data_IF_652406114077
#
_entry.id   IF_652406114077
#
_cell.length_a   1.000
_cell.length_b   1.000
_cell.length_c   1.000
_cell.angle_alpha   90.00
_cell.angle_beta   90.00
_cell.angle_gamma   90.00
#
_symmetry.space_group_name_H-M   'P 1'
#
loop_
_entity.id
_entity.type
_entity.pdbx_description
1 polymer ?
#
# COMPACT_ATOMS: atom_id res chain seq x y z
N UNK A 1 -16.93 -18.83 -18.07
CA UNK A 1 -16.49 -19.70 -17.95
C UNK A 1 -16.01 -20.09 -16.53
N UNK A 2 -16.70 -21.36 -16.21
CA UNK A 2 -16.30 -22.22 -14.85
C UNK A 2 -14.96 -23.00 -14.82
N UNK A 3 -13.39 -22.74 -14.26
CA UNK A 3 -12.50 -24.12 -14.58
C UNK A 3 -12.99 -25.09 -14.53
N UNK A 4 -11.89 -26.12 -14.98
CA UNK A 4 -12.24 -27.60 -14.88
C UNK A 4 -10.98 -27.94 -14.53
N UNK A 5 -10.90 -29.43 -14.22
CA UNK A 5 -10.20 -30.54 -13.41
C UNK A 5 -9.08 -30.23 -14.20
N UNK A 6 -8.19 -29.83 -15.88
CA UNK A 6 -7.40 -29.60 -16.03
C UNK A 6 -6.91 -28.37 -16.20
N UNK A 7 -7.69 -27.39 -16.06
CA UNK A 7 -7.11 -26.23 -15.49
C UNK A 7 -6.38 -26.05 -14.37
N UNK A 8 -6.45 -26.64 -13.54
CA UNK A 8 -5.34 -26.64 -12.52
C UNK A 8 -4.46 -27.95 -12.40
N UNK A 9 -5.05 -29.13 -12.45
CA UNK A 9 -4.42 -30.35 -12.50
C UNK A 9 -4.08 -31.05 -13.66
N UNK A 10 -2.99 -31.17 -13.87
CA UNK A 10 -2.67 -31.59 -15.72
C UNK A 10 -3.17 -32.96 -15.51
N UNK A 11 -3.15 -33.84 -16.57
CA UNK A 11 -4.16 -35.10 -16.93
C UNK A 11 -2.87 -36.19 -16.50
N UNK A 12 -1.14 -36.00 -16.48
CA UNK A 12 -0.50 -36.95 -16.52
C UNK A 12 0.43 -36.50 -15.32
N UNK A 13 0.25 -35.43 -14.85
CA UNK A 13 1.07 -35.02 -13.15
C UNK A 13 0.23 -34.44 -12.44
N UNK A 14 -0.97 -35.06 -11.63
CA UNK A 14 -1.70 -34.32 -10.68
C UNK A 14 -0.30 -34.10 -9.21
N UNK A 15 -0.05 -33.05 -8.92
CA UNK A 15 0.91 -32.12 -8.61
C UNK A 15 0.31 -32.15 -7.17
N UNK A 16 1.09 -32.44 -5.92
CA UNK A 16 0.60 -32.41 -4.56
C UNK A 16 0.09 -31.18 -3.91
N UNK A 17 -1.18 -30.55 -3.91
CA UNK A 17 -1.78 -29.51 -3.74
C UNK A 17 -1.23 -28.80 -1.83
N UNK A 18 -0.30 -29.51 -1.38
CA UNK A 18 0.73 -29.14 0.11
C UNK A 18 1.94 -28.63 0.02
N UNK A 19 2.46 -28.52 -1.67
CA UNK A 19 3.93 -28.37 -1.81
C UNK A 19 3.68 -26.91 -2.08
N UNK A 20 4.56 -26.13 -1.49
CA UNK A 20 4.79 -24.72 -1.50
C UNK A 20 4.54 -24.10 -2.92
N UNK A 21 5.40 -25.04 -3.82
CA UNK A 21 4.92 -24.49 -5.24
C UNK A 21 3.77 -24.05 -5.76
N UNK A 22 2.99 -25.14 -5.70
CA UNK A 22 1.29 -25.33 -5.96
C UNK A 22 0.84 -24.27 -5.04
N UNK A 23 1.08 -23.88 -4.22
CA UNK A 23 0.34 -23.11 -3.19
C UNK A 23 0.75 -21.56 -3.85
N UNK A 24 1.63 -21.21 -4.59
CA UNK A 24 1.72 -20.22 -4.95
C UNK A 24 1.20 -20.24 -6.41
N UNK A 25 1.33 -21.11 -6.90
CA UNK A 25 1.04 -21.21 -8.13
C UNK A 25 -0.50 -21.05 -8.51
N UNK A 26 -1.45 -21.44 -7.97
CA UNK A 26 -2.63 -21.43 -7.65
C UNK A 26 -3.37 -19.98 -7.30
N UNK A 27 -3.17 -18.84 -6.91
CA UNK A 27 -3.59 -17.95 -6.75
C UNK A 27 -3.30 -16.95 -8.18
N UNK A 28 -2.38 -17.57 -9.36
CA UNK A 28 -2.33 -16.98 -10.24
C UNK A 28 -3.27 -17.49 -11.45
N UNK A 29 -3.92 -18.85 -11.22
CA UNK A 29 -4.59 -19.97 -12.07
C UNK A 29 -6.12 -18.86 -12.00
N UNK A 30 -6.29 -18.69 -10.67
CA UNK A 30 -7.57 -17.70 -10.29
C UNK A 30 -7.46 -16.24 -11.10
N UNK A 31 -5.97 -15.70 -11.17
CA UNK A 31 -6.04 -14.54 -11.68
C UNK A 31 -6.13 -14.58 -13.79
N UNK A 32 -6.00 -15.64 -13.87
CA UNK A 32 -5.70 -15.90 -15.70
C UNK A 32 -7.72 -15.77 -15.86
N UNK A 33 -8.55 -15.50 -15.66
CA UNK A 33 -10.16 -15.00 -16.14
C UNK A 33 -10.31 -13.89 -14.74
N UNK A 34 -10.12 -13.89 -13.21
CA UNK A 34 -10.15 -13.21 -12.54
C UNK A 34 -8.55 -11.73 -12.55
N UNK A 35 -8.73 -11.29 -13.74
CA UNK A 35 -7.35 -10.32 -13.59
C UNK A 35 -7.53 -9.07 -12.68
N UNK A 36 -8.47 -8.30 -11.99
CA UNK A 36 -8.66 -6.94 -11.21
C UNK A 36 -9.10 -7.75 -9.72
N UNK A 37 -9.68 -8.70 -9.37
CA UNK A 37 -9.15 -9.44 -8.46
C UNK A 37 -7.98 -9.76 -8.05
N UNK A 38 -7.03 -10.28 -8.90
CA UNK A 38 -5.88 -10.90 -9.02
C UNK A 38 -5.14 -9.29 -8.51
N UNK A 39 -5.22 -8.33 -9.24
CA UNK A 39 -4.78 -6.89 -8.85
C UNK A 39 -4.97 -6.56 -7.68
N UNK A 40 -5.99 -6.37 -7.06
CA UNK A 40 -6.56 -6.17 -5.89
C UNK A 40 -6.33 -7.12 -4.67
N UNK A 41 -6.47 -7.92 -5.38
CA UNK A 41 -5.80 -9.21 -3.69
C UNK A 41 -3.89 -8.91 -3.96
N UNK A 42 -3.38 -8.50 -4.85
CA UNK A 42 -1.61 -8.04 -4.68
C UNK A 42 -1.49 -7.01 -3.82
N UNK A 43 -2.68 -5.92 -3.49
CA UNK A 43 -2.33 -4.70 -3.06
C UNK A 43 -2.57 -5.16 -1.54
N UNK A 44 -2.82 -6.43 -0.89
CA UNK A 44 -3.16 -6.87 0.46
C UNK A 44 -2.14 -7.46 1.16
N UNK A 45 -2.38 -7.57 2.42
CA UNK A 45 -1.28 -7.90 2.84
C UNK A 45 -1.05 -9.25 2.85
N UNK A 46 -1.70 -10.03 2.89
CA UNK A 46 -2.00 -11.77 2.22
C UNK A 46 -1.37 -11.55 0.37
N UNK A 47 -1.21 -10.90 -0.72
CA UNK A 47 -1.58 -10.73 -1.61
C UNK A 47 0.50 -10.66 -1.49
N UNK A 48 0.90 -9.53 -0.95
CA UNK A 48 1.94 -8.91 -0.76
C UNK A 48 3.14 -10.28 -0.44
N UNK A 49 2.56 -11.04 0.74
CA UNK A 49 3.44 -11.43 1.52
C UNK A 49 3.65 -13.16 0.46
N UNK A 50 2.39 -13.87 0.31
CA UNK A 50 2.37 -14.63 -1.12
C UNK A 50 3.46 -13.91 -2.44
N UNK A 51 3.40 -12.87 -2.72
CA UNK A 51 4.36 -12.39 -3.74
C UNK A 51 5.79 -12.75 -3.51
N UNK A 52 6.23 -12.90 -2.03
CA UNK A 52 7.55 -12.82 -1.42
C UNK A 52 8.15 -14.33 -1.76
N UNK A 53 7.12 -14.93 -1.91
CA UNK A 53 7.17 -16.65 -1.82
C UNK A 53 6.73 -17.45 -0.27
N UNK A 54 6.02 -16.31 0.45
CA UNK A 54 5.58 -17.25 1.42
C UNK A 54 4.15 -18.26 1.19
N UNK A 55 4.46 -19.14 2.03
CA UNK A 55 2.93 -19.89 1.68
C UNK A 55 2.08 -20.18 2.67
N UNK A 56 2.60 -19.44 4.17
CA UNK A 56 1.43 -19.72 5.53
C UNK A 56 0.59 -18.38 5.09
N UNK A 57 -0.38 -18.04 4.06
CA UNK A 57 -0.67 -16.94 4.01
C UNK A 57 -2.28 -17.39 3.33
N UNK A 58 -3.41 -16.71 3.46
CA UNK A 58 -4.36 -17.13 2.96
C UNK A 58 -4.20 -16.79 1.31
N UNK A 59 -4.73 -17.23 0.71
CA UNK A 59 -4.74 -17.35 -0.51
C UNK A 59 -6.32 -17.16 -1.41
N UNK A 60 -6.83 -17.17 -2.67
CA UNK A 60 -7.73 -17.10 -3.30
C UNK A 60 -8.67 -18.19 -2.92
N UNK A 61 -8.39 -19.66 -2.74
CA UNK A 61 -8.86 -20.75 -2.39
C UNK A 61 -8.97 -20.63 -0.94
N UNK A 62 -8.18 -20.20 0.09
CA UNK A 62 -8.16 -20.44 1.95
C UNK A 62 -9.63 -19.41 1.65
N UNK A 63 -9.87 -18.50 0.78
CA UNK A 63 -11.12 -17.76 1.73
C UNK A 63 -12.71 -18.12 0.54
N UNK A 64 -12.50 -18.68 -0.44
CA UNK A 64 -13.34 -19.01 -1.67
C UNK A 64 -13.86 -20.96 -1.70
N UNK A 65 -12.69 -21.47 -1.19
CA UNK A 65 -12.38 -23.22 -1.58
C UNK A 65 -12.06 -23.59 -2.99
N UNK A 66 -11.76 -24.46 -3.36
CA UNK A 66 -11.04 -25.12 -4.29
C UNK A 66 -11.70 -25.86 -5.34
N UNK A 67 -13.02 -26.76 -5.34
CA UNK A 67 -13.90 -27.64 -5.90
C UNK A 67 -15.02 -26.74 -6.05
N UNK A 68 -15.96 -25.91 -5.50
CA UNK A 68 -17.16 -25.90 -5.17
C UNK A 68 -17.03 -24.31 -5.38
N UNK A 69 -16.43 -23.46 -5.65
CA UNK A 69 -16.48 -22.09 -5.35
C UNK A 69 -17.78 -21.32 -5.51
N UNK A 70 -19.13 -20.76 -4.34
CA UNK A 70 -20.14 -20.69 -4.37
C UNK A 70 -20.12 -18.89 -4.27
N UNK A 71 -20.83 -17.86 -4.91
CA UNK A 71 -20.58 -16.43 -5.09
C UNK A 71 -21.32 -16.25 -3.46
N UNK A 72 -20.60 -14.62 -2.89
CA UNK A 72 -21.17 -14.53 -1.92
C UNK A 72 -22.01 -13.83 -1.64
N UNK A 73 -23.28 -13.98 -2.45
CA UNK A 73 -24.71 -14.08 -2.08
C UNK A 73 -25.26 -15.49 -1.46
N UNK A 74 -24.37 -16.73 -1.43
CA UNK A 74 -25.24 -17.46 -1.83
C UNK A 74 -24.69 -17.65 -0.20
N UNK A 75 -25.63 -18.30 0.73
CA UNK A 75 -25.55 -18.45 2.21
C UNK A 75 -24.64 -19.60 2.83
N UNK A 76 -24.37 -20.66 1.84
CA UNK A 76 -23.26 -21.70 2.15
C UNK A 76 -22.01 -21.22 1.87
N UNK A 77 -21.50 -20.14 1.07
CA UNK A 77 -20.43 -19.37 0.16
C UNK A 77 -19.34 -19.16 1.57
N UNK A 78 -18.53 -19.81 1.79
CA UNK A 78 -17.56 -19.72 2.70
C UNK A 78 -17.67 -18.01 2.54
N UNK A 79 -17.51 -17.18 1.54
CA UNK A 79 -16.95 -15.75 1.79
C UNK A 79 -18.85 -15.05 2.38
N UNK A 80 -19.98 -15.85 2.30
CA UNK A 80 -21.18 -15.13 2.40
C UNK A 80 -20.66 -14.52 3.69
N UNK A 81 -21.64 -13.30 4.05
CA UNK A 81 -21.76 -12.09 4.96
C UNK A 81 -21.62 -12.99 6.69
N UNK A 82 -22.47 -14.26 6.67
CA UNK A 82 -22.63 -15.25 7.45
C UNK A 82 -21.56 -15.37 7.97
N UNK A 83 -20.98 -16.31 6.99
CA UNK A 83 -20.05 -17.01 7.14
C UNK A 83 -18.40 -16.28 7.48
N UNK A 84 -18.33 -15.31 6.76
CA UNK A 84 -16.93 -14.46 6.94
C UNK A 84 -16.10 -14.75 8.13
N UNK A 85 -17.06 -14.28 9.67
CA UNK A 85 -16.14 -14.83 10.71
C UNK A 85 -15.35 -15.46 11.09
N UNK A 86 -16.48 -17.08 10.48
CA UNK A 86 -15.44 -18.22 11.20
C UNK A 86 -14.89 -18.78 9.50
N UNK A 87 -14.65 -18.42 8.33
CA UNK A 87 -13.47 -18.33 7.35
C UNK A 87 -12.43 -17.45 8.13
N UNK A 88 -12.42 -16.10 8.54
CA UNK A 88 -11.12 -15.48 9.03
C UNK A 88 -10.42 -16.17 10.33
N UNK A 89 -11.84 -16.44 11.22
CA UNK A 89 -11.15 -17.66 12.51
C UNK A 89 -10.62 -18.69 12.07
N UNK A 90 -10.55 -19.47 10.86
CA UNK A 90 -9.64 -20.56 10.79
C UNK A 90 -8.00 -20.00 10.94
N UNK A 91 -7.60 -18.79 10.88
CA UNK A 91 -6.15 -18.27 10.71
C UNK A 91 -5.89 -17.60 11.77
N UNK A 92 -7.30 -16.46 12.00
CA UNK A 92 -7.52 -15.54 13.18
C UNK A 92 -8.15 -15.63 14.11
N UNK A 93 -7.83 -16.60 15.48
CA UNK A 93 -8.67 -17.06 15.90
C UNK A 93 -9.80 -16.01 16.79
N UNK A 94 -9.26 -14.64 17.20
CA UNK A 94 -9.98 -13.85 17.76
C UNK A 94 -10.67 -12.59 16.48
N UNK A 95 -10.69 -13.06 15.58
CA UNK A 95 -11.60 -12.09 14.81
C UNK A 95 -12.84 -12.10 14.84
N UNK A 96 -13.56 -11.51 14.69
CA UNK A 96 -15.02 -10.82 15.00
C UNK A 96 -15.64 -9.91 13.95
N UNK A 97 -16.98 -9.64 13.97
CA UNK A 97 -17.93 -9.21 13.29
C UNK A 97 -17.08 -7.47 12.60
N UNK A 98 -15.87 -6.85 13.29
CA UNK A 98 -15.43 -5.54 12.96
C UNK A 98 -14.26 -6.13 12.10
N UNK A 99 -13.95 -6.85 12.17
CA UNK A 99 -12.29 -7.58 11.89
C UNK A 99 -12.67 -8.02 10.30
N UNK A 100 -13.81 -8.30 10.50
CA UNK A 100 -14.41 -9.33 8.68
C UNK A 100 -14.80 -7.98 7.72
N UNK A 101 -14.77 -6.57 8.26
CA UNK A 101 -15.30 -5.56 7.50
C UNK A 101 -14.23 -4.93 6.84
N UNK A 102 -13.26 -5.41 6.89
CA UNK A 102 -11.60 -5.63 5.84
C UNK A 102 -12.32 -5.86 4.55
N UNK A 103 -11.78 -5.31 3.56
CA UNK A 103 -12.40 -5.80 2.00
C UNK A 103 -10.92 -6.34 1.60
N UNK A 104 -10.89 -7.63 1.07
CA UNK A 104 -9.84 -8.66 1.14
C UNK A 104 -9.36 -7.76 -0.89
N UNK A 105 -10.05 -7.31 -1.51
CA UNK A 105 -9.71 -6.82 -3.29
C UNK A 105 -10.93 -5.77 -3.05
N UNK A 106 -10.11 -4.86 -2.22
CA UNK A 106 -10.92 -3.31 -2.68
C UNK A 106 -9.92 -2.34 -3.51
N UNK A 107 -11.02 -1.90 -4.22
CA UNK A 107 -10.20 -0.96 -5.38
C UNK A 107 -10.43 0.29 -4.96
N UNK A 108 -9.50 1.19 -4.51
CA UNK A 108 -9.77 2.66 -4.61
C UNK A 108 -10.23 3.29 -6.48
N UNK A 109 -9.90 2.29 -6.90
CA UNK A 109 -10.28 3.63 -8.19
C UNK A 109 -11.28 3.11 -8.85
N UNK A 110 -11.94 1.95 -8.74
CA UNK A 110 -13.51 1.87 -8.89
C UNK A 110 -14.44 2.72 -8.28
N UNK A 111 -14.58 3.88 -8.72
CA UNK A 111 -15.56 4.57 -8.14
C UNK A 111 -17.60 3.74 -8.03
N UNK A 112 -17.43 3.19 -8.89
CA UNK A 112 -19.17 2.45 -9.20
C UNK A 112 -19.21 1.37 -8.16
N UNK A 113 -18.22 0.75 -7.91
CA UNK A 113 -18.42 -0.54 -6.37
C UNK A 113 -17.79 0.64 -5.05
N UNK A 114 -16.84 1.23 -5.20
CA UNK A 114 -16.85 1.88 -3.58
C UNK A 114 -16.56 3.20 -3.94
N UNK A 115 -17.64 4.36 -4.03
CA UNK A 115 -17.42 5.83 -4.29
C UNK A 115 -16.87 6.29 -3.27
N UNK A 116 -17.36 6.07 -2.00
CA UNK A 116 -16.32 6.67 -0.52
C UNK A 116 -15.15 6.65 -0.52
N UNK A 117 -14.42 5.01 -0.99
CA UNK A 117 -12.84 4.95 -1.03
C UNK A 117 -11.99 5.62 -2.09
N UNK A 118 -12.79 5.60 -2.74
CA UNK A 118 -12.35 6.59 -4.28
C UNK A 118 -12.12 7.71 -3.81
N UNK A 119 -13.19 8.55 -3.31
CA UNK A 119 -12.55 10.17 -3.29
C UNK A 119 -11.80 10.02 -1.72
N UNK A 120 -11.59 9.68 -0.89
CA UNK A 120 -10.87 9.11 -0.04
C UNK A 120 -9.29 9.39 -0.42
N UNK A 121 -9.60 8.50 -1.34
CA UNK A 121 -8.07 7.87 -1.67
C UNK A 121 -7.47 9.26 -2.81
N UNK A 122 -8.64 9.88 -3.29
CA UNK A 122 -7.77 10.96 -3.94
C UNK A 122 -7.63 12.27 -3.35
N UNK A 123 -8.39 12.38 -2.19
CA UNK A 123 -7.98 13.52 -0.77
C UNK A 123 -6.67 12.97 -0.30
N UNK A 124 -5.97 11.85 -0.09
CA UNK A 124 -4.89 11.47 0.66
C UNK A 124 -3.91 11.70 -0.77
N UNK A 125 -3.94 11.24 -1.94
CA UNK A 125 -3.19 11.43 -2.32
C UNK A 125 -2.47 13.33 -2.79
N UNK A 126 -3.55 14.02 -2.87
CA UNK A 126 -3.38 15.04 -3.31
C UNK A 126 -2.88 16.12 -2.16
N UNK A 127 -2.96 15.79 -0.95
CA UNK A 127 -2.56 16.08 0.58
C UNK A 127 -1.08 15.62 0.05
N UNK A 128 -0.84 14.43 0.29
CA UNK A 128 0.93 13.69 0.06
C UNK A 128 1.44 14.49 -0.93
N UNK A 129 0.89 14.82 -2.21
CA UNK A 129 1.43 15.40 -3.51
C UNK A 129 2.04 16.96 -3.04
N UNK A 130 0.99 18.06 -2.61
CA UNK A 130 0.81 18.96 -1.99
C UNK A 130 1.98 19.16 -1.08
N UNK A 131 1.98 18.72 -0.06
CA UNK A 131 2.70 18.81 0.88
C UNK A 131 4.11 18.48 0.08
N UNK A 132 4.31 17.30 -0.42
CA UNK A 132 6.14 16.89 -1.37
C UNK A 132 6.07 18.09 -2.14
N UNK A 133 5.57 19.07 -3.04
CA UNK A 133 5.93 19.83 -3.81
C UNK A 133 5.90 20.96 -2.90
N UNK A 134 5.09 21.28 -1.72
CA UNK A 134 5.61 22.77 -1.08
C UNK A 134 6.70 22.57 -0.52
N UNK A 135 7.22 21.41 0.57
CA UNK A 135 8.28 21.53 1.13
C UNK A 135 9.76 21.29 0.09
N UNK A 136 9.58 20.29 -0.67
CA UNK A 136 10.71 20.32 -1.82
C UNK A 136 10.82 21.49 -3.03
N UNK A 137 9.88 22.38 -3.34
CA UNK A 137 10.02 23.37 -3.69
C UNK A 137 10.95 24.62 -2.75
N UNK A 138 10.51 24.88 -1.44
CA UNK A 138 10.71 25.85 -0.36
C UNK A 138 11.96 25.16 -0.02
N UNK A 139 12.72 23.98 0.22
CA UNK A 139 13.74 23.33 0.39
C UNK A 139 15.21 23.51 -1.25
N UNK A 140 14.18 23.41 -2.21
CA UNK A 140 15.29 23.64 -3.39
C UNK A 140 15.54 25.10 -3.34
N UNK A 141 14.59 25.88 -3.40
CA UNK A 141 14.79 27.41 -2.92
C UNK A 141 15.20 27.79 -2.13
N UNK A 142 15.64 27.31 -0.76
CA UNK A 142 16.40 27.64 -0.07
C UNK A 142 17.70 27.16 -0.39
N UNK A 143 17.91 25.72 -0.95
CA UNK A 143 19.30 25.33 -1.14
C UNK A 143 19.90 25.68 -2.61
N UNK A 144 19.18 26.66 -3.92
CA UNK A 144 19.40 27.27 -4.61
C UNK A 144 20.42 28.79 -4.13
N UNK A 145 19.36 29.20 -3.56
CA UNK A 145 19.83 30.40 -2.53
C UNK A 145 21.28 30.65 -1.93
N UNK A 146 21.15 29.41 -1.18
CA UNK A 146 22.85 28.89 -0.46
C UNK A 146 23.54 28.81 -0.99
N UNK A 147 23.77 28.05 -2.09
CA UNK A 147 24.59 27.72 -3.19
C UNK A 147 25.45 28.43 -3.94
N UNK A 148 24.09 29.58 -4.51
CA UNK A 148 24.47 30.74 -4.79
C UNK A 148 25.21 31.67 -4.15
N UNK A 149 24.67 31.69 -3.08
CA UNK A 149 25.46 33.29 -2.13
C UNK A 149 26.96 32.35 -1.73
N UNK A 150 27.33 31.37 -1.42
CA UNK A 150 28.39 30.37 -1.17
C UNK A 150 29.49 30.35 -2.70
N UNK A 151 28.66 30.29 -4.06
CA UNK A 151 29.77 30.43 -5.45
C UNK A 151 29.50 31.61 -5.31
N UNK A 152 28.90 32.73 -5.13
CA UNK A 152 29.25 34.30 -5.49
C UNK A 152 29.93 34.57 -4.31
N UNK A 153 30.35 34.20 -3.21
CA UNK A 153 31.59 34.53 -2.29
C UNK A 153 33.03 33.61 -2.71
N UNK A 154 32.70 32.75 -3.28
CA UNK A 154 34.06 31.87 -3.97
C UNK A 154 34.74 33.01 -5.12
N UNK A 155 33.83 33.82 -5.75
CA UNK A 155 33.99 33.98 -7.33
C UNK A 155 34.69 35.40 -6.68
N UNK A 156 34.36 36.07 -5.57
CA UNK A 156 34.53 37.58 -5.02
C UNK A 156 35.87 37.55 -3.61
N UNK A 157 37.35 36.50 -3.88
CA UNK A 157 37.80 36.51 -2.72
C UNK A 157 38.17 37.45 -2.16
N UNK A 158 38.09 38.86 -2.78
CA UNK A 158 38.50 40.07 -1.60
C UNK A 158 37.63 40.99 -1.14
N UNK A 159 37.36 41.10 0.09
CA UNK A 159 37.10 42.05 1.10
C UNK A 159 37.41 41.35 1.98
N UNK A 160 37.67 41.77 3.35
CA UNK A 160 37.57 41.88 4.52
C UNK A 160 36.66 42.35 5.17
N UNK A 161 35.66 41.99 5.75
CA UNK A 161 34.79 43.01 6.63
C UNK A 161 35.64 43.08 7.92
N UNK A 162 35.92 43.81 7.97
CA UNK A 162 36.57 44.68 9.33
C UNK A 162 35.51 45.94 9.46
N UNK A 163 34.70 45.26 10.74
CA UNK A 163 35.09 46.20 12.17
C UNK A 163 33.79 47.57 11.66
N UNK A 164 33.22 47.21 13.33
CA UNK A 164 32.68 48.38 14.20
C UNK A 164 31.46 49.20 13.65
N UNK A 165 30.57 48.73 14.74
CA UNK A 165 29.23 49.35 15.29
C UNK A 165 30.23 50.78 16.01
N UNK A 166 29.87 51.90 16.10
CA UNK A 166 29.74 53.04 16.87
C UNK A 166 28.46 53.54 16.68
N UNK A 167 27.73 54.05 17.99
CA UNK A 167 28.21 55.23 18.95
C UNK A 167 26.76 55.31 19.81
N UNK A 168 27.01 56.27 20.89
CA UNK A 168 26.53 56.93 22.09
C UNK A 168 26.04 55.93 23.45
N UNK A 169 26.80 56.30 24.39
CA UNK A 169 26.88 57.76 24.91
C UNK A 169 26.97 58.14 26.59
N UNK A 170 28.11 58.16 27.04
CA UNK A 170 27.98 58.23 28.72
C UNK A 170 27.46 59.30 29.43
N UNK A 171 27.57 59.48 30.78
CA UNK A 171 27.34 60.45 31.63
C UNK A 171 26.62 60.07 32.85
N UNK A 172 27.53 59.91 33.94
CA UNK A 172 27.64 61.04 34.99
C UNK A 172 28.44 60.66 36.50
N UNK A 173 29.16 60.42 36.96
CA UNK A 173 29.37 60.90 37.74
C UNK A 173 29.01 60.50 39.37
N UNK A 174 29.71 59.70 40.70
CA UNK A 174 30.77 60.71 41.44
C UNK A 174 30.67 60.14 42.75
N UNK A 175 31.31 59.63 42.96
CA UNK A 175 31.71 60.04 44.82
C UNK A 175 31.12 58.21 45.84
#
# INVERSE_FOLDING_TARGET
MAPVCVDCHTTHEIRRVETPAWKLEIIKECGTCHRESLRTYRDTFHGQVTGLGFTRVARCSDCHGSHRILPSSDAKSSVSQANLVSTCQKCHPKANANFVRFSPHADPNDKARNPGLYYIAGFMNILVFGVFLFFGLHTALWLFRSTLEVWRRRKSPGEPEGGQDPDEGGGKNGK
#
